data_IF_767657228287
#
_entry.id   IF_767657228287
#
_cell.length_a   1.000
_cell.length_b   1.000
_cell.length_c   1.000
_cell.angle_alpha   90.00
_cell.angle_beta   90.00
_cell.angle_gamma   90.00
#
_symmetry.space_group_name_H-M   'P 1'
#
loop_
_entity.id
_entity.type
_entity.pdbx_description
1 polymer ?
#
# COMPACT_ATOMS: atom_id res chain seq x y z
N UNK A 1 -9.30 -13.68 4.10
CA UNK A 1 -10.60 -12.52 4.22
C UNK A 1 -9.24 -11.28 3.77
N UNK A 2 -10.21 -10.61 2.81
CA UNK A 2 -10.67 -10.58 1.90
C UNK A 2 -9.93 -8.82 1.12
N UNK A 3 -9.73 -8.68 0.18
CA UNK A 3 -9.77 -7.41 -0.42
C UNK A 3 -10.78 -7.63 -1.18
N UNK A 4 -12.19 -7.08 -1.51
CA UNK A 4 -13.25 -6.81 -1.92
C UNK A 4 -12.88 -5.29 -2.54
N UNK A 5 -12.17 -5.35 -3.91
CA UNK A 5 -12.67 -4.23 -4.78
C UNK A 5 -14.44 -4.10 -5.18
N UNK A 6 -14.32 -2.45 -5.86
CA UNK A 6 -15.43 -2.01 -5.75
C UNK A 6 -15.89 -3.37 -7.33
N UNK A 7 -15.23 -3.51 -7.98
CA UNK A 7 -15.24 -4.25 -8.82
C UNK A 7 -15.85 -5.83 -8.64
N UNK A 8 -15.14 -6.31 -8.01
CA UNK A 8 -15.81 -7.87 -6.83
C UNK A 8 -17.18 -7.48 -6.30
N UNK A 9 -17.82 -6.56 -6.40
CA UNK A 9 -19.30 -6.22 -5.82
C UNK A 9 -19.98 -5.56 -7.07
N UNK A 10 -19.34 -5.69 -8.15
CA UNK A 10 -20.44 -5.13 -9.41
C UNK A 10 -20.30 -6.64 -10.07
N UNK A 11 -19.43 -7.71 -9.91
CA UNK A 11 -19.65 -8.81 -10.76
C UNK A 11 -20.34 -9.77 -9.89
N UNK A 12 -20.33 -9.69 -8.51
CA UNK A 12 -21.44 -10.36 -7.71
C UNK A 12 -22.78 -10.16 -8.19
N UNK A 13 -23.17 -8.13 -8.25
CA UNK A 13 -24.70 -7.67 -8.43
C UNK A 13 -24.92 -8.90 -10.16
N UNK A 14 -24.00 -8.59 -10.66
CA UNK A 14 -24.35 -8.99 -12.04
C UNK A 14 -24.90 -10.52 -12.37
N UNK A 15 -24.32 -10.88 -11.57
CA UNK A 15 -24.32 -12.71 -11.51
C UNK A 15 -25.92 -13.01 -10.41
N UNK A 16 -26.22 -12.27 -9.81
CA UNK A 16 -27.32 -12.85 -8.37
C UNK A 16 -28.63 -11.75 -8.92
N UNK A 17 -28.36 -10.69 -9.28
CA UNK A 17 -29.68 -10.29 -9.73
C UNK A 17 -29.89 -8.95 -10.71
N UNK A 18 -30.74 -8.63 -11.25
CA UNK A 18 -30.77 -7.90 -12.13
C UNK A 18 -31.95 -6.43 -11.89
N UNK A 19 -31.96 -5.21 -12.12
CA UNK A 19 -32.76 -4.17 -12.55
C UNK A 19 -32.45 -3.35 -12.58
N UNK A 20 -33.84 -2.31 -13.33
CA UNK A 20 -33.11 -1.18 -13.96
C UNK A 20 -32.34 -0.01 -13.53
N UNK A 21 -31.33 -0.04 -14.41
CA UNK A 21 -29.64 1.21 -13.53
C UNK A 21 -29.30 0.53 -12.60
N UNK A 22 -29.19 -0.47 -12.48
CA UNK A 22 -28.56 -1.27 -10.97
C UNK A 22 -26.84 -0.80 -10.92
N UNK A 23 -26.35 -1.16 -12.02
CA UNK A 23 -24.78 -0.45 -11.79
C UNK A 23 -24.71 1.21 -11.48
N UNK A 24 -25.52 2.06 -11.91
CA UNK A 24 -25.54 3.22 -10.94
C UNK A 24 -25.85 3.33 -9.95
N UNK A 25 -27.05 2.28 -9.62
CA UNK A 25 -27.19 2.55 -7.85
C UNK A 25 -26.12 1.86 -7.24
N UNK A 26 -25.35 0.95 -7.72
CA UNK A 26 -24.90 0.10 -6.84
C UNK A 26 -23.44 1.21 -6.72
N UNK A 27 -23.31 1.65 -8.18
CA UNK A 27 -21.92 2.36 -8.02
C UNK A 27 -22.63 4.00 -6.39
N UNK A 28 -23.34 4.28 -7.05
CA UNK A 28 -23.98 5.28 -5.61
C UNK A 28 -23.65 4.82 -4.10
N UNK A 29 -23.87 3.91 -4.24
CA UNK A 29 -24.08 2.48 -2.82
C UNK A 29 -22.83 2.29 -2.08
N UNK A 30 -22.12 2.11 -3.12
CA UNK A 30 -20.38 2.10 -2.80
C UNK A 30 -20.03 3.22 -2.71
N UNK A 31 -19.85 4.27 -3.38
CA UNK A 31 -19.78 5.37 -2.96
C UNK A 31 -20.16 6.17 -1.72
N UNK A 32 -21.27 6.03 -0.98
CA UNK A 32 -22.01 6.00 0.13
C UNK A 32 -21.91 6.06 1.41
N UNK A 33 -21.24 4.23 0.84
CA UNK A 33 -21.08 3.52 2.14
C UNK A 33 -19.99 3.55 2.49
N UNK A 34 -19.65 3.98 4.64
CA UNK A 34 -18.98 4.01 5.13
C UNK A 34 -18.15 2.33 5.00
N UNK A 35 -18.77 1.52 5.49
CA UNK A 35 -17.81 0.29 5.41
C UNK A 35 -16.67 -0.06 4.44
N UNK A 36 -17.65 0.06 3.04
CA UNK A 36 -16.88 -0.04 1.74
C UNK A 36 -15.92 1.18 1.65
N UNK A 37 -16.04 2.24 1.92
CA UNK A 37 -15.16 3.77 1.86
C UNK A 37 -13.63 3.31 3.22
N UNK A 38 -14.08 2.99 3.83
CA UNK A 38 -13.24 2.30 5.34
C UNK A 38 -11.99 1.43 4.62
N UNK A 39 -13.05 0.38 4.09
CA UNK A 39 -11.97 -1.06 3.75
C UNK A 39 -11.60 -0.78 2.39
N UNK A 40 -12.21 -0.19 1.22
CA UNK A 40 -11.51 0.18 -0.04
C UNK A 40 -10.72 1.46 0.28
N UNK A 41 -10.25 2.14 1.09
CA UNK A 41 -9.36 3.23 1.23
C UNK A 41 -8.33 3.45 0.14
N UNK A 42 -8.64 4.40 -1.22
CA UNK A 42 -8.37 4.55 -2.18
C UNK A 42 -6.42 4.57 -1.48
N UNK A 43 -5.91 3.67 -2.43
CA UNK A 43 -4.28 4.46 -1.49
C UNK A 43 -3.81 5.65 -2.24
N UNK A 44 -3.83 6.38 -1.34
CA UNK A 44 -3.50 7.68 -1.68
C UNK A 44 -2.45 8.47 -2.91
N UNK A 45 -2.84 9.33 -3.41
CA UNK A 45 -1.78 9.93 -4.66
C UNK A 45 -0.41 8.88 -4.55
N UNK A 46 -0.28 8.29 -5.63
CA UNK A 46 1.34 7.56 -5.87
C UNK A 46 2.34 8.29 -4.91
N UNK A 47 2.33 7.14 -4.22
CA UNK A 47 4.16 8.26 -3.53
C UNK A 47 4.75 8.85 -4.13
N UNK A 48 5.00 10.06 -4.34
CA UNK A 48 5.40 11.27 -5.08
C UNK A 48 6.76 10.54 -5.12
N UNK A 49 7.09 11.25 -6.69
CA UNK A 49 8.16 11.43 -7.06
C UNK A 49 9.91 10.85 -6.01
N UNK A 50 10.53 9.66 -5.60
CA UNK A 50 11.01 9.74 -4.60
C UNK A 50 12.27 10.77 -5.15
N UNK A 51 11.85 11.36 -3.49
CA UNK A 51 13.11 13.04 -3.51
C UNK A 51 14.60 12.44 -3.68
N UNK A 52 15.16 13.01 -5.13
CA UNK A 52 16.55 12.70 -5.03
C UNK A 52 17.24 13.60 -3.67
N UNK A 53 18.11 12.41 -3.41
CA UNK A 53 19.45 13.28 -2.65
C UNK A 53 20.23 13.67 -3.22
N UNK A 54 20.65 14.92 -3.08
CA UNK A 54 22.00 15.33 -4.05
C UNK A 54 23.51 14.63 -3.74
N UNK A 55 24.14 14.33 -4.72
CA UNK A 55 24.88 13.54 -4.88
C UNK A 55 26.11 14.02 -3.74
N UNK A 56 27.12 13.66 -2.73
CA UNK A 56 28.04 14.14 -2.06
C UNK A 56 29.17 14.56 -3.45
N UNK A 57 29.57 15.49 -3.04
CA UNK A 57 30.91 15.97 -4.05
C UNK A 57 32.30 15.80 -3.42
N UNK A 58 32.39 15.38 -2.12
CA UNK A 58 33.57 15.12 -1.29
C UNK A 58 33.32 13.85 -0.48
N UNK A 59 34.37 13.08 -0.48
CA UNK A 59 34.37 11.92 0.66
C UNK A 59 33.77 12.14 2.04
N UNK A 60 33.07 11.35 2.48
CA UNK A 60 32.24 11.40 3.74
C UNK A 60 31.40 12.91 4.03
N UNK A 61 31.02 13.29 2.58
CA UNK A 61 29.87 14.64 2.99
C UNK A 61 28.50 14.03 3.23
N UNK A 62 27.82 12.87 2.79
CA UNK A 62 26.63 12.19 3.28
C UNK A 62 26.77 10.84 4.37
N UNK A 63 25.96 11.09 5.32
CA UNK A 63 26.04 9.28 6.08
C UNK A 63 24.66 9.04 6.00
N UNK A 64 24.29 8.10 5.24
CA UNK A 64 22.67 7.67 6.02
C UNK A 64 23.09 6.38 6.62
N UNK A 65 21.84 6.73 7.77
CA UNK A 65 22.27 5.48 8.93
C UNK A 65 20.86 5.19 9.03
N UNK A 66 20.38 4.12 9.74
CA UNK A 66 19.40 3.48 9.75
C UNK A 66 19.34 2.62 10.65
N UNK A 67 18.15 2.20 11.67
CA UNK A 67 18.34 1.48 12.71
C UNK A 67 17.99 -0.03 12.41
N UNK A 68 18.29 -1.08 12.53
CA UNK A 68 17.49 -2.29 12.26
C UNK A 68 17.06 -3.04 14.01
N UNK A 69 16.17 -3.31 14.28
CA UNK A 69 15.39 -3.59 15.11
C UNK A 69 15.14 -5.08 15.67
N UNK A 70 15.94 -5.86 14.60
CA UNK A 70 15.48 -7.70 14.69
C UNK A 70 16.32 -8.34 14.12
N UNK A 71 18.09 -8.66 14.57
CA UNK A 71 18.92 -9.48 13.85
C UNK A 71 18.65 -10.42 14.71
N UNK A 72 18.78 -12.10 13.92
CA UNK A 72 18.61 -13.41 14.26
C UNK A 72 20.22 -13.21 15.15
N UNK A 73 20.22 -13.73 16.22
CA UNK A 73 21.11 -13.87 16.76
C UNK A 73 22.57 -14.54 16.44
N UNK A 74 22.64 -14.97 15.19
CA UNK A 74 23.54 -16.03 14.88
C UNK A 74 24.45 -14.83 14.09
N UNK A 75 24.57 -13.68 13.83
CA UNK A 75 25.37 -12.64 12.97
C UNK A 75 26.16 -12.17 14.27
N UNK A 76 26.48 -12.76 15.30
CA UNK A 76 27.02 -12.17 16.30
C UNK A 76 28.28 -12.52 16.14
N UNK A 77 29.42 -13.47 15.65
CA UNK A 77 30.31 -14.10 15.15
C UNK A 77 31.43 -14.10 13.53
N UNK A 78 31.36 -12.58 13.84
CA UNK A 78 33.19 -12.38 13.10
C UNK A 78 34.31 -11.41 13.48
N UNK A 79 34.79 -12.03 14.28
CA UNK A 79 36.02 -11.87 15.25
C UNK A 79 36.89 -11.65 14.01
N UNK A 80 37.56 -9.77 14.04
CA UNK A 80 38.37 -9.88 12.88
C UNK A 80 39.62 -10.54 13.90
N UNK A 81 40.58 -11.04 13.03
CA UNK A 81 41.71 -11.30 13.02
C UNK A 81 42.73 -10.49 13.00
N UNK A 82 43.88 -10.47 14.03
CA UNK A 82 44.57 -9.66 14.39
C UNK A 82 46.02 -9.62 12.93
#
# INVERSE_FOLDING_TARGET
>A
MGHMSEDRTKERVESTAWWPKWEQELGEYINTCERCQKANRKQGNKYGLLQHIEDPKHPWETINMDWVKDLSQEAKKTTMPA
#
